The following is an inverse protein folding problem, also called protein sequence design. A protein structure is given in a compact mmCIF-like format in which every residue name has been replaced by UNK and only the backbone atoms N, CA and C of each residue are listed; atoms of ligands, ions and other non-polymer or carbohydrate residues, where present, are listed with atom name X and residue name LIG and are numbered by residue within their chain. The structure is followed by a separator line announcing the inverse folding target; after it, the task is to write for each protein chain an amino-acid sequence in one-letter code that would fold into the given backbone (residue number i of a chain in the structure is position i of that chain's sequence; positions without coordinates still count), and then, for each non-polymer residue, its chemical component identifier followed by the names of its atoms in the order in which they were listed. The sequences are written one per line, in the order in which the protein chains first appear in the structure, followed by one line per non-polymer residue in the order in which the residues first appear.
data_IF_038483284070
#
_entry.id   IF_038483284070
#
_cell.length_a   1.000
_cell.length_b   1.000
_cell.length_c   1.000
_cell.angle_alpha   90.00
_cell.angle_beta   90.00
_cell.angle_gamma   90.00
#
_symmetry.space_group_name_H-M   'P 1'
#
loop_
_entity.id
_entity.type
_entity.pdbx_description
1 polymer ?
#
# COMPACT_ATOMS: atom_id res chain seq x y z
N UNK A 1 52.56 53.40 26.05
CA UNK A 1 51.22 52.85 25.43
C UNK A 1 52.33 52.09 24.13
N UNK A 2 53.04 50.94 24.32
CA UNK A 2 53.82 50.33 23.00
C UNK A 2 54.48 48.76 23.43
N UNK A 3 53.17 47.90 24.00
CA UNK A 3 53.91 46.63 24.17
C UNK A 3 52.82 46.02 23.80
N UNK A 4 51.61 45.94 22.76
CA UNK A 4 50.59 44.89 22.28
C UNK A 4 50.70 44.83 20.93
N UNK A 5 51.25 44.56 19.97
CA UNK A 5 51.54 44.69 18.79
C UNK A 5 52.02 43.83 18.08
N UNK A 6 53.38 42.80 19.15
CA UNK A 6 54.35 42.31 18.24
C UNK A 6 53.75 40.77 18.61
N UNK A 7 52.48 40.28 19.38
CA UNK A 7 52.16 39.27 19.66
C UNK A 7 51.39 38.66 18.27
N UNK A 8 50.88 39.10 17.37
CA UNK A 8 49.97 38.91 16.46
C UNK A 8 50.42 38.57 15.00
N UNK A 9 51.90 38.64 14.90
CA UNK A 9 52.51 38.02 13.69
C UNK A 9 53.10 36.63 13.35
N UNK A 10 52.86 35.75 14.85
CA UNK A 10 53.92 34.82 14.42
C UNK A 10 52.82 33.37 14.68
N UNK A 11 51.57 33.53 14.17
CA UNK A 11 50.68 32.46 14.13
C UNK A 11 49.74 32.09 12.75
N UNK A 12 50.59 32.96 11.88
CA UNK A 12 50.23 32.48 9.99
C UNK A 12 50.98 31.75 9.34
N UNK A 13 52.20 30.83 9.90
CA UNK A 13 53.40 30.18 8.89
C UNK A 13 53.10 28.69 8.65
N UNK A 14 52.01 27.95 9.42
CA UNK A 14 51.92 26.27 9.62
C UNK A 14 50.66 25.83 8.90
N UNK A 15 50.12 26.20 8.12
CA UNK A 15 49.05 25.48 7.25
C UNK A 15 49.77 24.80 6.02
N UNK A 16 50.34 23.70 6.64
CA UNK A 16 50.65 22.37 5.54
C UNK A 16 49.85 21.95 5.48
N UNK A 17 49.35 22.61 3.33
CA UNK A 17 48.82 21.79 2.74
C UNK A 17 48.88 19.98 2.68
N UNK A 18 47.70 19.23 3.23
CA UNK A 18 47.77 17.95 3.30
C UNK A 18 46.91 17.39 1.98
N UNK A 19 48.24 17.14 0.99
CA UNK A 19 47.48 16.85 -0.77
C UNK A 19 46.28 15.66 0.18
N UNK A 20 45.44 15.41 -1.02
CA UNK A 20 44.40 14.19 -1.32
C UNK A 20 45.20 13.01 -0.58
N UNK A 21 44.69 12.24 0.30
CA UNK A 21 44.66 10.83 0.87
C UNK A 21 44.07 9.78 -0.54
N UNK A 22 44.91 9.13 -1.13
CA UNK A 22 44.95 8.02 -2.02
C UNK A 22 43.69 7.05 -0.86
N UNK A 23 41.93 6.71 -1.74
CA UNK A 23 41.25 5.91 -0.44
C UNK A 23 41.94 4.72 -1.01
N UNK A 24 41.99 4.22 0.16
CA UNK A 24 42.33 2.67 0.43
C UNK A 24 41.88 1.68 -0.80
N UNK A 25 42.11 0.75 -1.22
CA UNK A 25 41.54 -0.27 -2.29
C UNK A 25 40.66 -0.92 -1.36
N UNK A 26 39.21 -1.28 -1.61
CA UNK A 26 38.24 -1.75 -0.72
C UNK A 26 38.80 -3.25 -0.16
N UNK A 27 38.37 -3.28 1.19
CA UNK A 27 39.15 -4.77 1.81
C UNK A 27 38.00 -6.21 1.15
N UNK A 28 39.11 -7.50 0.55
CA UNK A 28 38.34 -8.41 0.33
C UNK A 28 37.22 -8.72 0.66
N UNK A 29 36.68 -8.97 1.98
CA UNK A 29 35.21 -9.00 2.62
C UNK A 29 34.07 -8.52 2.10
N UNK A 30 34.32 -6.89 1.62
CA UNK A 30 33.33 -6.44 0.78
C UNK A 30 32.64 -6.89 -0.21
N UNK A 31 33.12 -7.51 -1.51
CA UNK A 31 32.75 -8.40 -2.63
C UNK A 31 32.13 -9.73 -2.08
N UNK A 32 32.04 -10.51 -0.72
CA UNK A 32 31.20 -11.25 -0.85
C UNK A 32 29.71 -11.11 0.06
N UNK A 33 29.39 -9.58 0.30
CA UNK A 33 27.79 -8.97 0.34
C UNK A 33 27.04 -8.53 -0.75
N UNK A 34 27.75 -8.42 -1.78
CA UNK A 34 26.93 -8.13 -3.01
C UNK A 34 26.94 -9.03 -3.38
N UNK A 35 27.10 -10.71 -3.56
CA UNK A 35 26.48 -11.43 -4.23
C UNK A 35 25.90 -12.53 -3.32
N UNK A 36 25.17 -12.26 -2.41
CA UNK A 36 24.09 -12.60 -1.39
C UNK A 36 22.63 -11.74 -2.00
N UNK A 37 22.87 -10.78 -2.13
CA UNK A 37 21.77 -9.78 -2.89
C UNK A 37 21.52 -10.29 -4.13
N UNK A 38 22.05 -10.87 -4.84
CA UNK A 38 21.34 -10.62 -6.32
C UNK A 38 20.34 -11.92 -6.51
N UNK A 39 19.99 -12.54 -5.52
CA UNK A 39 19.09 -13.90 -5.52
C UNK A 39 18.05 -12.76 -4.99
N UNK A 40 17.21 -11.64 -4.13
CA UNK A 40 16.69 -11.37 -3.84
C UNK A 40 16.03 -10.71 -4.89
N UNK A 41 16.85 -9.82 -5.76
CA UNK A 41 16.20 -9.46 -6.84
C UNK A 41 15.69 -10.33 -8.30
N UNK A 42 16.19 -11.24 -8.24
CA UNK A 42 15.56 -12.84 -9.26
C UNK A 42 13.87 -12.63 -8.42
N UNK A 43 14.17 -12.88 -6.96
CA UNK A 43 12.66 -13.13 -6.78
C UNK A 43 11.33 -12.17 -6.52
N UNK A 44 11.99 -10.90 -6.57
CA UNK A 44 11.38 -9.63 -6.80
C UNK A 44 10.96 -9.64 -8.19
N UNK A 45 11.78 -9.57 -9.47
CA UNK A 45 11.32 -10.19 -11.27
C UNK A 45 10.35 -11.31 -10.96
N UNK A 46 10.42 -12.37 -10.45
CA UNK A 46 9.17 -13.05 -10.56
C UNK A 46 8.09 -12.72 -9.99
N UNK A 47 7.94 -12.45 -8.64
CA UNK A 47 7.14 -11.79 -8.33
C UNK A 47 6.38 -10.54 -8.82
N UNK A 48 6.84 -9.87 -9.69
CA UNK A 48 6.23 -8.98 -10.36
C UNK A 48 5.85 -9.55 -11.68
N UNK A 49 6.60 -10.67 -12.79
CA UNK A 49 6.33 -11.04 -13.76
C UNK A 49 4.95 -12.15 -13.59
N UNK A 50 4.75 -12.93 -12.36
CA UNK A 50 3.68 -13.84 -11.55
C UNK A 50 2.31 -12.53 -11.87
N UNK A 51 2.65 -11.12 -11.42
CA UNK A 51 1.43 -10.23 -10.72
C UNK A 51 0.69 -9.79 -12.43
N UNK A 52 1.74 -9.37 -13.36
CA UNK A 52 1.24 -9.38 -14.88
C UNK A 52 0.88 -10.55 -15.27
N UNK A 53 1.09 -11.29 -15.72
CA UNK A 53 0.29 -12.80 -15.80
C UNK A 53 -0.67 -12.91 -15.35
N UNK A 54 -1.10 -12.83 -13.62
CA UNK A 54 -2.42 -12.30 -13.24
C UNK A 54 -3.63 -11.35 -13.72
N UNK A 55 -2.84 -10.62 -13.79
CA UNK A 55 -3.38 -9.32 -14.75
C UNK A 55 -4.05 -9.12 -16.17
N UNK A 56 -3.12 -10.30 -16.57
CA UNK A 56 -3.71 -10.48 -18.60
C UNK A 56 -4.25 -11.91 -18.08
N UNK A 57 -4.65 -12.28 -17.12
CA UNK A 57 -5.35 -13.62 -17.76
C UNK A 57 -6.81 -13.63 -16.43
N UNK A 58 -7.07 -12.34 -16.27
CA UNK A 58 -8.64 -11.83 -15.64
C UNK A 58 -9.46 -12.32 -16.53
N UNK A 59 -11.08 -12.68 -16.40
CA UNK A 59 -11.58 -13.43 -16.18
C UNK A 59 -12.81 -13.08 -17.50
N UNK A 60 -12.07 -13.31 -18.44
CA UNK A 60 -12.94 -13.36 -20.21
C UNK A 60 -14.17 -14.53 -20.14
N UNK A 61 -13.89 -15.43 -19.27
CA UNK A 61 -15.01 -16.88 -19.57
C UNK A 61 -15.78 -16.85 -18.40
N UNK A 62 -16.87 -15.73 -17.82
CA UNK A 62 -18.25 -16.31 -16.98
C UNK A 62 -19.25 -15.51 -17.77
N UNK A 63 -19.51 -15.48 -18.71
CA UNK A 63 -20.97 -14.80 -19.30
C UNK A 63 -21.48 -15.30 -20.84
N UNK A 64 -21.43 -16.65 -20.38
CA UNK A 64 -22.44 -17.24 -21.69
C UNK A 64 -22.67 -18.85 -21.04
N UNK A 65 -23.71 -18.84 -19.91
CA UNK A 65 -24.26 -20.26 -19.23
C UNK A 65 -25.56 -19.20 -18.62
N UNK A 66 -26.55 -18.52 -19.30
CA UNK A 66 -27.83 -18.34 -18.34
C UNK A 66 -28.74 -18.14 -19.34
N UNK A 67 -29.11 -19.50 -20.44
CA UNK A 67 -30.09 -19.19 -21.48
C UNK A 67 -30.79 -20.18 -21.67
N UNK A 68 -31.95 -20.33 -21.44
CA UNK A 68 -33.27 -21.12 -21.54
C UNK A 68 -33.64 -22.76 -21.06
N UNK A 69 -34.62 -22.24 -20.18
CA UNK A 69 -35.76 -23.73 -20.43
C UNK A 69 -36.98 -22.74 -19.76
N UNK A 70 -37.84 -21.70 -21.33
CA UNK A 70 -39.17 -21.89 -20.55
C UNK A 70 -39.71 -23.29 -21.47
N UNK A 71 -40.33 -23.93 -20.74
CA UNK A 71 -41.21 -25.05 -21.10
C UNK A 71 -42.67 -24.53 -21.07
N UNK A 72 -43.17 -24.47 -22.32
CA UNK A 72 -44.59 -24.21 -22.34
C UNK A 72 -45.33 -25.30 -21.91
N UNK A 73 -46.25 -25.55 -21.23
CA UNK A 73 -47.04 -26.71 -20.86
C UNK A 73 -48.86 -26.59 -20.96
N UNK A 74 -49.08 -25.95 -22.02
CA UNK A 74 -50.83 -25.12 -21.41
C UNK A 74 -51.37 -26.95 -21.15
N UNK A 75 -52.48 -26.75 -20.18
CA UNK A 75 -53.08 -27.61 -19.85
C UNK A 75 -54.50 -26.95 -19.82
N UNK A 76 -55.04 -27.24 -19.95
CA UNK A 76 -56.87 -27.02 -20.34
C UNK A 76 -57.20 -26.50 -19.03
N UNK A 77 -58.48 -25.60 -18.90
CA UNK A 77 -59.22 -25.16 -17.61
C UNK A 77 -60.45 -26.19 -18.56
N UNK A 78 -61.45 -26.97 -17.24
CA UNK A 78 -62.22 -27.36 -16.87
C UNK A 78 -62.90 -27.17 -15.96
N UNK A 79 -64.22 -27.13 -15.50
CA UNK A 79 -65.12 -26.51 -14.49
C UNK A 79 -65.36 -27.91 -14.25
N UNK A 80 -65.81 -28.53 -12.82
CA UNK A 80 -66.60 -28.84 -11.94
C UNK A 80 -66.09 -29.57 -10.76
N UNK A 81 -66.16 -29.25 -9.26
CA UNK A 81 -66.44 -29.90 -8.62
C UNK A 81 -65.80 -29.44 -7.16
N UNK A 82 -66.18 -28.58 -7.00
CA UNK A 82 -66.13 -28.48 -5.29
C UNK A 82 -66.10 -29.79 -4.22
N UNK A 83 -64.75 -30.46 -4.05
CA UNK A 83 -64.79 -30.76 -3.00
C UNK A 83 -63.34 -30.94 -1.89
N UNK A 84 -63.77 -30.23 -0.68
CA UNK A 84 -63.70 -30.15 0.45
C UNK A 84 -63.47 -31.24 1.27
N UNK A 85 -61.80 -32.24 0.94
CA UNK A 85 -61.91 -33.15 1.70
C UNK A 85 -60.26 -33.18 2.30
N UNK A 86 -59.98 -32.51 3.08
CA UNK A 86 -59.03 -33.04 3.95
C UNK A 86 -57.50 -32.75 4.23
N UNK A 87 -57.52 -31.35 3.90
CA UNK A 87 -56.01 -30.54 4.32
C UNK A 87 -55.74 -30.57 5.39
N UNK A 88 -54.57 -32.24 5.68
CA UNK A 88 -53.96 -32.34 6.90
C UNK A 88 -52.86 -31.29 6.86
N UNK A 89 -53.31 -30.06 7.21
CA UNK A 89 -52.06 -29.18 7.47
C UNK A 89 -50.83 -30.33 8.52
N UNK A 90 -49.73 -30.38 8.37
CA UNK A 90 -48.59 -30.87 9.04
C UNK A 90 -48.43 -30.05 9.32
N UNK A 91 -49.13 -29.91 10.91
CA UNK A 91 -48.40 -28.23 11.71
C UNK A 91 -46.69 -28.70 11.97
N UNK A 92 -46.16 -29.72 12.08
CA UNK A 92 -44.81 -29.94 12.12
C UNK A 92 -44.09 -29.24 10.72
N UNK A 93 -44.40 -28.99 9.79
CA UNK A 93 -43.55 -28.71 8.87
C UNK A 93 -43.65 -26.97 8.59
N UNK A 94 -44.98 -26.23 9.15
CA UNK A 94 -45.11 -25.14 9.78
C UNK A 94 -43.98 -24.69 10.86
N UNK A 95 -44.30 -25.08 11.70
CA UNK A 95 -43.03 -24.92 12.87
C UNK A 95 -41.10 -25.14 12.62
N UNK A 96 -41.23 -26.16 11.75
CA UNK A 96 -39.77 -26.31 11.59
C UNK A 96 -39.16 -25.41 10.06
N UNK A 97 -40.34 -24.58 9.60
CA UNK A 97 -39.69 -24.03 8.56
C UNK A 97 -39.77 -22.58 9.58
N UNK A 98 -40.54 -22.21 10.27
CA UNK A 98 -40.50 -20.85 11.04
C UNK A 98 -39.09 -21.08 11.84
N UNK A 99 -38.42 -21.91 12.45
CA UNK A 99 -37.32 -21.87 12.98
C UNK A 99 -36.26 -21.93 12.15
N UNK A 100 -36.19 -22.63 11.10
CA UNK A 100 -35.52 -22.25 9.88
C UNK A 100 -35.07 -21.03 9.56
N UNK A 101 -36.82 -20.10 9.22
CA UNK A 101 -36.08 -18.79 8.87
C UNK A 101 -35.82 -18.09 10.61
N UNK A 102 -36.08 -18.40 11.63
CA UNK A 102 -35.75 -17.38 12.52
C UNK A 102 -33.95 -17.96 12.92
N UNK A 103 -33.37 -18.59 12.52
CA UNK A 103 -31.93 -19.16 12.72
C UNK A 103 -31.60 -18.66 11.72
N UNK A 104 -31.38 -18.36 10.63
CA UNK A 104 -31.29 -17.24 9.11
C UNK A 104 -31.41 -15.73 9.54
N UNK A 105 -32.46 -15.27 10.30
CA UNK A 105 -32.92 -14.11 10.37
C UNK A 105 -31.31 -13.94 11.63
N UNK A 106 -31.40 -14.79 12.57
CA UNK A 106 -30.37 -14.32 13.77
C UNK A 106 -29.52 -14.16 13.22
N UNK A 107 -29.09 -15.40 12.43
CA UNK A 107 -27.53 -15.41 12.00
C UNK A 107 -26.93 -14.25 11.12
N UNK A 108 -27.98 -13.59 10.36
CA UNK A 108 -27.49 -12.19 9.54
C UNK A 108 -27.67 -11.03 10.50
N UNK A 109 -28.41 -11.40 11.47
CA UNK A 109 -28.19 -10.59 12.53
C UNK A 109 -26.87 -10.38 13.23
N UNK A 110 -26.71 -11.55 13.89
CA UNK A 110 -25.21 -11.86 14.57
C UNK A 110 -23.97 -11.10 13.27
N UNK A 111 -24.13 -11.32 12.06
CA UNK A 111 -22.98 -10.67 11.38
C UNK A 111 -22.89 -9.59 10.99
N UNK A 112 -24.30 -9.15 10.86
CA UNK A 112 -24.29 -7.45 10.45
C UNK A 112 -23.40 -6.62 11.92
N UNK A 113 -23.67 -7.32 13.09
CA UNK A 113 -23.43 -6.81 14.63
C UNK A 113 -21.55 -7.30 14.43
N UNK A 114 -21.21 -7.67 13.80
CA UNK A 114 -20.01 -8.49 14.15
C UNK A 114 -18.90 -7.83 13.00
N UNK A 115 -19.86 -7.08 11.69
CA UNK A 115 -19.36 -6.50 10.59
C UNK A 115 -19.17 -4.84 11.41
N UNK A 116 -20.50 -4.67 12.00
CA UNK A 116 -20.63 -3.07 12.61
C UNK A 116 -19.17 -2.97 13.31
N UNK A 117 -19.07 -3.78 14.23
CA UNK A 117 -17.99 -4.17 15.36
C UNK A 117 -16.52 -4.15 14.58
N UNK A 118 -16.45 -4.79 13.54
CA UNK A 118 -14.91 -4.77 12.51
C UNK A 118 -14.62 -3.07 12.14
N UNK A 119 -15.80 -2.44 11.45
CA UNK A 119 -15.72 -1.05 11.18
C UNK A 119 -15.12 -0.34 12.23
N UNK A 120 -16.14 -0.43 13.43
CA UNK A 120 -15.73 0.94 14.42
C UNK A 120 -14.14 0.19 15.08
N UNK A 121 -13.71 -1.04 15.23
CA UNK A 121 -12.14 -0.98 15.69
C UNK A 121 -11.36 -0.47 14.54
N UNK A 122 -11.97 -1.07 13.18
CA UNK A 122 -10.80 0.16 12.22
C UNK A 122 -11.15 1.47 11.70
N UNK A 123 -12.12 2.24 12.21
CA UNK A 123 -12.00 3.33 12.44
C UNK A 123 -11.18 3.93 13.68
N UNK A 124 -11.87 3.44 14.50
CA UNK A 124 -10.64 3.92 15.79
C UNK A 124 -9.03 3.64 15.43
N UNK A 125 -8.65 2.56 15.21
CA UNK A 125 -7.29 2.01 15.22
C UNK A 125 -6.55 3.28 14.02
N UNK A 126 -7.47 3.36 12.84
CA UNK A 126 -7.10 4.48 11.65
C UNK A 126 -6.89 5.91 12.14
N UNK A 127 -8.12 6.19 13.36
CA UNK A 127 -7.95 7.19 13.54
C UNK A 127 -6.77 7.54 14.92
N UNK A 128 -6.59 6.95 15.92
CA UNK A 128 -5.56 6.69 16.80
C UNK A 128 -4.04 6.94 15.94
N UNK A 129 -3.67 6.01 14.52
CA UNK A 129 -2.12 6.01 13.63
C UNK A 129 -2.40 7.39 13.23
N UNK A 130 -3.63 7.74 12.60
CA UNK A 130 -3.58 9.09 11.90
C UNK A 130 -2.87 10.33 12.72
N UNK A 131 -3.75 10.13 14.17
CA UNK A 131 -3.63 11.56 14.59
C UNK A 131 -2.34 11.34 15.92
N UNK A 132 -1.91 9.55 15.96
CA UNK A 132 -0.70 10.25 16.95
C UNK A 132 0.22 9.00 16.26
N UNK A 133 0.45 8.92 15.47
CA UNK A 133 1.48 7.45 15.09
C UNK A 133 0.64 6.13 15.03
N UNK A 134 2.11 5.30 14.91
CA UNK A 134 1.41 3.78 14.95
C UNK A 134 2.06 3.49 16.37
N UNK A 135 3.11 3.89 16.70
CA UNK A 135 3.53 3.59 18.35
C UNK A 135 2.76 3.83 19.93
N UNK A 136 1.48 5.10 19.09
CA UNK A 136 0.44 5.11 20.20
C UNK A 136 -0.66 4.19 19.99
N UNK A 137 -0.59 3.39 19.48
CA UNK A 137 -1.51 2.38 19.04
C UNK A 137 -1.87 1.23 20.19
N UNK A 138 -2.48 0.90 20.63
CA UNK A 138 -2.34 0.10 21.81
C UNK A 138 -4.33 -0.58 21.95
N UNK A 139 -4.07 -2.12 21.79
CA UNK A 139 -4.95 -2.92 21.85
C UNK A 139 -6.27 -2.89 22.72
N UNK A 140 -5.59 -2.47 23.90
CA UNK A 140 -6.52 -2.00 25.09
C UNK A 140 -7.30 -0.70 24.54
N UNK A 141 -6.75 0.27 24.11
CA UNK A 141 -7.30 1.52 23.88
C UNK A 141 -8.50 1.71 22.73
N UNK A 142 -8.10 0.58 22.05
CA UNK A 142 -9.09 0.03 20.65
C UNK A 142 -10.19 -0.56 21.10
N UNK A 143 -9.81 -1.16 22.12
CA UNK A 143 -11.15 -1.94 22.99
C UNK A 143 -12.06 -1.29 23.46
N UNK A 144 -11.28 -0.58 24.63
CA UNK A 144 -12.04 0.14 25.52
C UNK A 144 -13.26 1.26 24.38
N UNK A 145 -12.46 2.09 23.44
CA UNK A 145 -12.75 2.90 22.19
C UNK A 145 -14.34 2.16 21.89
N UNK A 146 -13.53 1.26 21.19
CA UNK A 146 -14.48 0.54 20.54
C UNK A 146 -16.01 0.06 21.77
N UNK A 147 -16.17 -0.02 22.66
CA UNK A 147 -17.05 -0.65 23.75
C UNK A 147 -16.94 -2.20 23.85
N UNK A 148 -15.96 -2.96 23.65
CA UNK A 148 -15.72 -4.07 23.60
C UNK A 148 -14.50 -4.63 24.13
N UNK A 149 -14.37 -5.83 24.53
CA UNK A 149 -13.02 -6.82 25.20
C UNK A 149 -11.87 -6.82 24.43
N UNK A 150 -10.41 -7.14 25.12
CA UNK A 150 -9.77 -7.26 23.53
C UNK A 150 -9.84 -8.98 23.28
N UNK A 151 -10.04 -9.56 23.73
CA UNK A 151 -10.01 -10.87 23.22
C UNK A 151 -11.63 -10.93 21.96
N UNK A 152 -12.26 -9.79 21.54
CA UNK A 152 -13.08 -9.45 20.85
C UNK A 152 -12.44 -9.10 19.74
N UNK A 153 -11.67 -8.13 19.82
CA UNK A 153 -10.66 -7.46 18.99
C UNK A 153 -9.76 -8.81 18.38
N UNK A 154 -9.16 -9.57 18.70
CA UNK A 154 -8.59 -10.69 18.45
C UNK A 154 -8.92 -11.67 17.92
N UNK A 155 -10.81 -11.97 18.19
CA UNK A 155 -11.49 -13.09 17.57
C UNK A 155 -12.28 -12.17 16.24
N UNK A 156 -12.27 -10.55 15.80
CA UNK A 156 -12.12 -10.18 14.98
C UNK A 156 -11.14 -10.07 13.33
N UNK A 157 -9.42 -10.44 14.33
CA UNK A 157 -8.67 -9.76 13.14
C UNK A 157 -7.52 -11.14 13.46
N UNK A 158 -7.74 -12.02 14.48
CA UNK A 158 -6.82 -12.51 14.67
C UNK A 158 -5.74 -12.62 15.83
N UNK A 159 -4.95 -11.77 15.69
CA UNK A 159 -3.95 -10.90 16.10
C UNK A 159 -3.79 -9.16 16.44
N UNK A 160 -3.46 -8.68 16.75
CA UNK A 160 -2.82 -7.25 16.84
C UNK A 160 -2.41 -6.44 15.94
N UNK A 161 -1.63 -7.71 15.29
CA UNK A 161 -0.92 -7.27 13.63
C UNK A 161 -2.41 -7.61 12.64
N UNK A 162 -3.15 -8.06 13.01
CA UNK A 162 -4.09 -8.11 11.84
C UNK A 162 -5.09 -6.77 11.58
N UNK A 163 -4.97 -5.99 12.69
CA UNK A 163 -5.67 -4.75 13.02
C UNK A 163 -5.07 -3.39 11.96
N UNK A 164 -3.31 -3.94 12.78
CA UNK A 164 -2.51 -2.88 12.02
C UNK A 164 -2.42 -3.16 10.22
N UNK A 165 -2.28 -4.68 9.94
CA UNK A 165 -2.18 -4.62 8.55
C UNK A 165 -3.74 -4.54 7.78
N UNK A 166 -4.61 -4.34 8.35
CA UNK A 166 -5.96 -4.39 7.83
C UNK A 166 -5.96 -2.38 7.88
N UNK A 167 -5.33 -1.48 8.43
CA UNK A 167 -5.67 -0.21 8.21
C UNK A 167 -4.21 -0.15 7.34
N UNK A 168 -3.08 -0.51 7.36
CA UNK A 168 -2.18 -0.98 6.38
C UNK A 168 -2.86 -0.68 4.92
N UNK A 169 -3.38 -2.32 4.73
CA UNK A 169 -4.39 -2.50 3.45
C UNK A 169 -4.57 -1.50 2.83
N UNK A 170 -6.10 -0.99 3.45
CA UNK A 170 -6.96 0.50 3.17
C UNK A 170 -6.09 1.33 2.79
N UNK A 171 -5.16 1.87 3.79
CA UNK A 171 -4.47 3.09 3.35
C UNK A 171 -3.50 2.72 2.02
N UNK A 172 -2.94 1.51 1.83
CA UNK A 172 -2.20 0.96 -0.08
C UNK A 172 -3.28 0.84 -1.13
N UNK A 173 -4.78 0.52 -0.70
CA UNK A 173 -5.66 0.65 -1.77
C UNK A 173 -6.13 2.16 -1.75
N UNK A 174 -6.14 3.17 -0.65
CA UNK A 174 -6.53 4.23 -0.53
C UNK A 174 -5.20 5.31 -1.88
N UNK A 175 -4.31 4.88 -1.69
CA UNK A 175 -3.44 5.37 -2.02
C UNK A 175 -3.12 4.75 -3.63
N UNK A 176 -3.66 3.72 -4.48
CA UNK A 176 -3.14 2.80 -5.21
C UNK A 176 -4.26 3.86 -6.24
N UNK A 177 -5.50 3.80 -5.63
CA UNK A 177 -6.94 4.41 -6.64
C UNK A 177 -6.39 5.62 -6.79
N UNK A 178 -6.00 6.69 -5.65
CA UNK A 178 -5.12 7.93 -6.32
C UNK A 178 -4.14 7.92 -7.19
N UNK A 179 -3.41 7.55 -7.02
CA UNK A 179 -2.28 6.93 -8.36
C UNK A 179 -2.77 6.77 -9.87
N UNK A 180 -3.84 6.05 -9.56
CA UNK A 180 -4.20 5.12 -10.43
C UNK A 180 -5.57 6.20 -11.20
N UNK A 181 -5.69 7.28 -11.07
CA UNK A 181 -6.66 8.52 -11.28
C UNK A 181 -5.61 9.13 -12.01
N UNK A 182 -4.29 9.43 -12.18
CA UNK A 182 -3.10 9.95 -12.74
C UNK A 182 -2.87 9.80 -14.64
N UNK A 183 -3.18 10.64 -15.09
CA UNK A 183 -3.10 10.17 -16.34
C UNK A 183 -2.68 11.37 -17.46
N UNK A 184 -1.43 11.48 -18.52
CA UNK A 184 -1.32 12.21 -19.12
C UNK A 184 -1.00 11.10 -20.08
N UNK A 185 -1.39 12.25 -21.76
CA UNK A 185 -0.45 11.78 -23.01
C UNK A 185 0.94 12.29 -22.81
N UNK A 186 1.53 12.93 -22.69
CA UNK A 186 2.92 12.71 -22.45
C UNK A 186 3.34 11.58 -21.22
N UNK A 187 4.43 10.80 -21.29
CA UNK A 187 4.28 9.75 -20.52
C UNK A 187 5.90 10.25 -19.04
N UNK A 188 6.48 11.66 -19.61
CA UNK A 188 7.54 12.34 -18.66
C UNK A 188 6.22 12.85 -17.49
N UNK A 189 5.17 13.76 -18.40
CA UNK A 189 3.97 14.65 -17.19
C UNK A 189 3.72 13.49 -16.27
N UNK A 190 3.25 12.13 -17.15
CA UNK A 190 2.58 11.12 -16.25
C UNK A 190 3.77 11.26 -14.74
N UNK A 191 4.65 10.73 -15.23
CA UNK A 191 5.54 10.27 -14.04
C UNK A 191 5.58 11.73 -12.69
N UNK A 192 5.62 12.79 -13.74
CA UNK A 192 5.42 13.99 -12.54
C UNK A 192 4.49 13.77 -11.63
N UNK A 193 3.24 13.72 -12.00
CA UNK A 193 1.78 14.11 -11.45
C UNK A 193 1.82 12.47 -10.39
N UNK A 194 2.39 11.60 -10.73
CA UNK A 194 2.96 10.23 -9.93
C UNK A 194 3.09 11.01 -9.01
N UNK A 195 4.36 11.19 -8.96
CA UNK A 195 4.98 11.87 -7.60
C UNK A 195 4.68 13.11 -7.23
N UNK A 196 3.97 13.91 -7.51
CA UNK A 196 2.47 14.91 -6.95
C UNK A 196 2.16 13.88 -6.62
N UNK A 197 1.17 13.48 -6.99
CA UNK A 197 -0.03 12.59 -6.08
C UNK A 197 0.49 11.89 -5.04
N UNK A 198 1.41 11.39 -4.83
CA UNK A 198 2.00 10.23 -3.87
C UNK A 198 2.60 11.72 -2.63
N UNK A 199 2.95 12.64 -2.96
CA UNK A 199 3.54 13.95 -2.12
C UNK A 199 2.21 14.15 -1.61
N UNK A 200 1.21 14.49 -2.11
CA UNK A 200 -0.13 15.16 -2.04
C UNK A 200 -0.77 13.80 -0.65
N UNK A 201 -0.74 13.23 -1.14
CA UNK A 201 -1.05 12.18 -0.63
C UNK A 201 -0.45 11.41 0.55
N UNK A 202 0.78 11.58 0.88
CA UNK A 202 1.61 11.42 1.86
C UNK A 202 1.23 12.69 2.97
N UNK A 203 1.46 14.12 2.92
CA UNK A 203 1.29 15.26 3.52
C UNK A 203 -0.35 15.56 4.23
N UNK A 204 -1.07 14.92 3.51
CA UNK A 204 -2.85 14.48 3.98
C UNK A 204 -2.42 13.12 5.12
N UNK A 205 -1.55 12.07 4.70
CA UNK A 205 -1.60 10.78 5.58
C UNK A 205 -0.19 10.34 5.95
N UNK A 206 0.23 11.40 6.72
CA UNK A 206 1.88 10.81 6.88
C UNK A 206 1.87 9.43 7.57
N UNK A 207 0.99 9.91 9.11
CA UNK A 207 1.04 8.66 9.85
C UNK A 207 1.10 7.31 9.28
N UNK A 208 -0.19 7.54 8.67
CA UNK A 208 -0.78 6.10 8.17
C UNK A 208 0.21 5.08 6.89
N UNK A 209 0.84 6.03 5.97
CA UNK A 209 2.00 5.98 5.52
C UNK A 209 3.33 5.47 6.28
N UNK A 210 3.49 6.28 7.20
CA UNK A 210 4.74 5.53 8.05
C UNK A 210 4.30 4.40 8.47
N UNK A 211 2.90 4.39 9.34
CA UNK A 211 2.90 2.84 9.27
C UNK A 211 3.31 1.67 8.62
N UNK A 212 2.83 1.71 7.32
CA UNK A 212 3.84 0.76 6.34
C UNK A 212 4.90 0.19 6.69
N UNK A 213 5.94 1.34 6.87
CA UNK A 213 7.11 1.06 6.95
C UNK A 213 7.37 0.78 8.00
N UNK A 214 7.03 1.50 9.00
CA UNK A 214 7.40 1.27 10.33
C UNK A 214 6.76 -0.37 11.62
N UNK A 215 5.93 -0.72 10.31
CA UNK A 215 5.26 -2.09 11.50
C UNK A 215 6.19 -3.03 11.42
N UNK A 216 6.32 -3.86 12.47
CA UNK A 216 7.29 -5.31 12.13
C UNK A 216 6.37 -6.19 12.61
N UNK A 217 6.35 -7.56 11.74
CA UNK A 217 4.85 -8.46 12.42
C UNK A 217 6.31 -9.22 14.04
N UNK A 218 5.11 -9.48 14.64
CA UNK A 218 5.53 -10.18 16.01
C UNK A 218 6.04 -11.81 15.33
N UNK A 219 7.19 -12.38 16.18
CA UNK A 219 7.77 -13.16 15.88
C UNK A 219 8.45 -13.22 14.56
N UNK A 220 9.19 -12.05 13.92
CA UNK A 220 9.66 -11.91 12.61
C UNK A 220 8.79 -13.06 11.19
N UNK A 221 7.88 -12.85 11.80
CA UNK A 221 7.02 -13.64 10.52
C UNK A 221 6.86 -12.65 9.35
N UNK A 222 6.72 -13.21 8.20
CA UNK A 222 6.80 -12.66 6.93
C UNK A 222 5.80 -11.77 6.41
N UNK A 223 5.76 -10.51 5.70
CA UNK A 223 4.19 -9.89 5.49
C UNK A 223 3.19 -10.90 4.39
N UNK A 224 1.90 -11.19 4.82
CA UNK A 224 0.85 -11.74 3.98
C UNK A 224 1.41 -11.42 2.70
N UNK A 225 1.25 -12.41 1.41
CA UNK A 225 1.30 -11.82 0.25
C UNK A 225 0.79 -11.37 -0.13
N UNK A 226 -0.50 -11.21 0.00
CA UNK A 226 -2.21 -10.03 -0.34
C UNK A 226 -0.71 -8.93 -0.22
N UNK A 227 -0.91 -8.01 1.00
CA UNK A 227 -0.14 -6.92 0.86
C UNK A 227 1.03 -6.60 0.40
N UNK A 228 2.10 -7.58 0.42
CA UNK A 228 3.23 -7.62 -0.73
C UNK A 228 2.96 -7.15 -2.18
N UNK A 229 1.65 -8.29 -2.90
CA UNK A 229 1.17 -7.88 -3.63
C UNK A 229 0.94 -6.67 -4.36
N UNK A 230 -0.16 -6.19 -3.31
CA UNK A 230 -0.91 -4.31 -3.42
C UNK A 230 -0.06 -3.62 -3.61
N UNK A 231 1.20 -4.12 -2.52
CA UNK A 231 2.76 -2.63 -2.61
C UNK A 231 3.04 -2.76 -4.55
N UNK A 232 3.07 -4.18 -5.07
CA UNK A 232 3.81 -4.78 -6.31
C UNK A 232 2.97 -3.57 -7.45
N UNK A 233 1.67 -3.86 -7.18
CA UNK A 233 0.70 -3.13 -7.89
C UNK A 233 0.17 -1.29 -7.70
N UNK A 234 0.65 -1.12 -6.98
CA UNK A 234 0.97 0.38 -6.98
C UNK A 234 2.56 0.83 -7.03
N UNK A 235 3.22 -0.46 -7.58
CA UNK A 235 4.92 0.28 -8.39
C UNK A 235 4.10 0.06 -9.85
N UNK A 236 3.46 -1.14 -9.79
CA UNK A 236 2.99 -1.31 -11.92
C UNK A 236 2.51 0.03 -12.42
N UNK A 237 1.87 0.80 -11.77
CA UNK A 237 1.35 2.19 -12.23
C UNK A 237 2.56 2.90 -12.94
N UNK A 238 3.79 2.71 -12.69
CA UNK A 238 4.89 3.64 -12.97
C UNK A 238 5.46 3.00 -14.23
N UNK A 239 5.14 1.83 -14.30
CA UNK A 239 5.53 1.29 -16.06
C UNK A 239 4.97 1.48 -16.81
N UNK A 240 4.14 1.99 -17.37
CA UNK A 240 3.44 2.49 -18.55
C UNK A 240 4.11 3.62 -19.12
N UNK A 241 4.70 4.53 -18.22
CA UNK A 241 5.16 5.86 -18.77
C UNK A 241 6.83 5.30 -18.87
N UNK A 242 7.36 4.64 -18.19
CA UNK A 242 8.30 4.15 -17.82
C UNK A 242 9.18 4.03 -19.29
N UNK A 243 8.39 2.50 -19.70
CA UNK A 243 8.44 1.72 -21.01
C UNK A 243 8.17 2.87 -21.96
N UNK A 244 7.01 3.92 -21.98
CA UNK A 244 7.14 4.47 -23.49
C UNK A 244 8.03 5.48 -23.25
N UNK A 245 9.04 6.50 -22.30
CA UNK A 245 10.16 7.01 -22.12
C UNK A 245 11.05 6.63 -22.27
N UNK A 246 11.68 4.75 -22.09
CA UNK A 246 12.34 4.23 -22.37
C UNK A 246 12.14 2.54 -23.32
N UNK A 247 12.34 2.69 -24.51
CA UNK A 247 11.68 2.10 -25.43
C UNK A 247 12.25 0.83 -25.67
N UNK A 248 14.17 0.94 -25.11
CA UNK A 248 15.17 0.08 -24.98
C UNK A 248 15.25 -0.63 -23.67
N UNK A 249 14.89 -0.50 -23.20
CA UNK A 249 15.22 -1.04 -21.29
C UNK A 249 14.09 -2.07 -21.44
N UNK A 250 14.97 -3.29 -20.98
CA UNK A 250 13.99 -4.74 -20.71
C UNK A 250 13.21 -4.50 -18.89
N UNK A 251 12.50 -5.23 -18.90
CA UNK A 251 11.25 -5.31 -18.02
C UNK A 251 12.37 -5.00 -16.51
N UNK A 252 13.42 -6.28 -16.50
CA UNK A 252 14.27 -5.93 -15.14
C UNK A 252 14.45 -4.52 -15.00
N UNK A 253 15.00 -3.91 -15.45
CA UNK A 253 15.25 -2.57 -15.66
C UNK A 253 14.47 -1.04 -15.27
N UNK A 254 13.17 -1.66 -16.17
CA UNK A 254 12.22 -1.19 -15.88
C UNK A 254 11.63 -0.99 -14.30
N UNK A 255 11.50 -2.39 -13.65
CA UNK A 255 11.27 -2.61 -12.28
C UNK A 255 12.10 -2.18 -11.23
N UNK A 256 13.75 -2.32 -11.15
CA UNK A 256 14.72 -1.75 -10.65
C UNK A 256 15.00 -0.20 -10.61
N UNK A 257 14.25 0.59 -11.57
CA UNK A 257 14.25 2.11 -11.74
C UNK A 257 12.83 2.30 -10.85
N UNK A 258 11.64 1.72 -11.59
CA UNK A 258 10.83 2.16 -10.74
C UNK A 258 10.67 2.25 -9.04
N UNK A 259 11.06 1.35 -8.57
CA UNK A 259 11.58 0.66 -7.33
C UNK A 259 12.40 2.51 -6.94
N UNK A 260 13.58 2.37 -7.80
CA UNK A 260 14.65 3.65 -7.71
C UNK A 260 14.17 4.95 -7.21
N UNK A 261 13.22 5.14 -8.07
CA UNK A 261 12.46 6.73 -8.22
C UNK A 261 11.59 6.78 -6.85
N UNK A 262 11.02 5.45 -6.72
CA UNK A 262 10.30 5.52 -5.70
C UNK A 262 10.98 5.56 -4.01
N UNK A 263 11.37 4.96 -3.88
CA UNK A 263 12.79 4.88 -3.22
C UNK A 263 13.50 6.31 -2.77
N UNK A 264 13.73 6.86 -3.73
CA UNK A 264 14.16 8.44 -3.58
C UNK A 264 13.48 9.60 -3.73
N UNK A 265 12.07 9.32 -4.24
CA UNK A 265 10.96 10.72 -4.17
C UNK A 265 10.25 10.26 -2.73
N UNK A 266 9.95 8.85 -2.23
CA UNK A 266 9.76 8.54 -0.43
C UNK A 266 10.75 9.52 0.45
N UNK A 267 11.61 9.21 0.12
CA UNK A 267 13.06 9.63 0.99
C UNK A 267 12.89 11.18 1.24
N UNK A 268 12.62 11.23 0.27
CA UNK A 268 12.65 13.39 0.02
C UNK A 268 11.53 13.32 0.71
N UNK A 269 10.60 12.73 0.54
CA UNK A 269 9.44 13.49 1.16
C UNK A 269 9.23 12.80 2.68
N UNK A 270 9.43 11.88 3.30
CA UNK A 270 9.18 11.40 4.36
C UNK A 270 10.37 12.27 4.97
N UNK A 271 11.44 12.51 4.96
CA UNK A 271 12.56 13.19 5.54
C UNK A 271 12.01 14.54 5.41
N UNK A 272 11.38 15.16 4.41
CA UNK A 272 11.41 16.63 4.37
C UNK A 272 10.06 16.84 4.94
N UNK A 273 9.19 15.99 5.28
CA UNK A 273 7.63 15.90 6.24
C UNK A 273 8.42 16.00 7.80
N UNK A 274 9.74 15.75 7.47
CA UNK A 274 10.08 14.85 9.48
C UNK A 274 10.13 16.50 10.47
N UNK A 275 9.35 16.82 11.56
CA UNK A 275 9.77 18.46 11.70
C UNK A 275 10.74 18.72 12.87
N UNK A 276 11.35 16.99 12.99
CA UNK A 276 12.71 17.15 14.02
C UNK A 276 13.36 17.25 13.49
N UNK A 277 14.18 16.89 12.44
CA UNK A 277 15.07 16.90 11.94
C UNK A 277 15.53 17.86 10.74
N UNK A 278 14.67 17.25 9.99
CA UNK A 278 15.10 18.49 8.42
C UNK A 278 13.78 18.77 7.66
N UNK A 279 12.98 19.16 8.45
CA UNK A 279 11.69 20.00 8.09
C UNK A 279 11.76 20.74 6.75
N UNK A 280 11.36 20.57 5.24
CA UNK A 280 11.29 21.75 4.67
C UNK A 280 9.88 22.63 4.47
N UNK A 281 9.91 23.44 4.21
CA UNK A 281 8.49 24.15 3.59
C UNK A 281 7.74 23.46 2.38
N UNK A 282 6.64 23.36 2.19
CA UNK A 282 5.98 22.35 1.68
C UNK A 282 5.92 22.68 0.20
N UNK A 283 6.23 23.68 -0.41
CA UNK A 283 7.07 24.54 -1.70
C UNK A 283 8.08 23.60 -1.99
N UNK A 284 9.37 24.42 -1.20
CA UNK A 284 10.76 23.84 -1.39
C UNK A 284 10.85 22.53 -1.48
N UNK A 285 9.69 21.36 -0.65
CA UNK A 285 9.98 19.83 -0.80
C UNK A 285 8.87 19.20 -2.13
N UNK A 286 8.16 19.73 -2.91
CA UNK A 286 7.36 19.99 -4.32
C UNK A 286 9.01 20.31 -5.30
N UNK A 287 9.70 21.11 -4.54
CA UNK A 287 10.50 21.60 -5.74
C UNK A 287 11.58 20.58 -5.64
N UNK A 288 12.05 19.90 -4.45
CA UNK A 288 13.10 18.99 -4.45
C UNK A 288 12.97 18.10 -5.53
N UNK A 289 11.78 17.25 -5.32
CA UNK A 289 11.05 16.45 -6.03
C UNK A 289 10.98 16.48 -7.38
N UNK A 290 10.86 17.79 -8.04
CA UNK A 290 10.83 17.85 -9.16
C UNK A 290 12.28 18.23 -9.88
N UNK A 291 13.14 19.01 -8.74
CA UNK A 291 14.54 18.82 -9.23
C UNK A 291 15.03 17.59 -9.26
N UNK A 292 15.27 16.27 -8.49
CA UNK A 292 15.21 15.01 -8.29
C UNK A 292 14.75 14.45 -9.38
N UNK A 293 13.77 14.72 -10.12
CA UNK A 293 13.09 14.10 -11.18
C UNK A 293 13.55 14.40 -12.51
N UNK A 294 13.97 15.92 -12.71
CA UNK A 294 14.49 16.55 -13.90
C UNK A 294 16.02 16.05 -13.63
N UNK A 295 16.77 16.25 -13.00
CA UNK A 295 18.18 15.74 -13.12
C UNK A 295 18.59 13.99 -13.38
N UNK A 296 17.09 12.97 -12.82
CA UNK A 296 17.11 11.85 -12.98
C UNK A 296 16.71 11.14 -14.57
N UNK A 297 15.87 11.86 -14.88
CA UNK A 297 15.19 11.92 -15.91
C UNK A 297 15.99 12.16 -17.79
N UNK A 298 17.17 13.20 -17.11
CA UNK A 298 18.33 13.83 -17.83
C UNK A 298 19.78 13.49 -17.98
N UNK A 299 19.76 12.44 -16.97
CA UNK A 299 20.18 11.32 -16.23
C UNK A 299 20.37 9.90 -17.62
N UNK A 300 19.05 9.63 -17.78
CA UNK A 300 18.05 8.40 -18.35
C UNK A 300 18.83 9.06 -20.04
N UNK A 301 18.59 10.52 -20.03
CA UNK A 301 18.50 10.67 -21.70
C UNK A 301 17.62 11.02 -22.17
N UNK A 302 15.85 10.82 -21.49
CA UNK A 302 14.95 11.51 -21.22
C UNK A 302 14.52 12.89 -21.72
N UNK A 303 15.02 13.41 -21.08
CA UNK A 303 15.16 14.91 -20.98
C UNK A 303 16.28 15.39 -21.29
N UNK A 304 16.59 17.08 -22.51
CA UNK A 304 17.60 17.90 -22.51
C UNK A 304 18.57 18.09 -21.17
N UNK A 305 19.85 18.02 -21.22
CA UNK A 305 20.67 18.60 -20.66
C UNK A 305 20.47 19.74 -20.46
N UNK A 306 20.06 20.59 -19.19
CA UNK A 306 20.20 22.68 -19.31
C UNK A 306 21.27 22.93 -19.38
#
# INVERSE_FOLDING_TARGET
MAKGVEAAKQADAAAHVAGPRAVGAPHPESRTALGEHAGDVAGICDAIDRGHRKAQDGPAEAADQGRSVINEGGGDINSEGLHFAGLRVNLNNVHMSSLKMNNVQEESLRDQKKNRRRVQILEIARGIIAAKGLRSLKVRDVAEAAGCSVGSVYNEFGDFDGVILTVNRETVQALTMRLGGVSAEDPVRQLYGLAETYLDFFAEHANLLRSLFEHRMEDDRPYPDDILQMVMDAFALMHPPLVRVLPHADDVKIALLSRTLFSAVHGIISLGLEERMVAVPPQMLRQQVTQFLDAHLVGLGVLPAR
#
